data_IF_180105272003
#
_entry.id   IF_180105272003
#
_cell.length_a   1.000
_cell.length_b   1.000
_cell.length_c   1.000
_cell.angle_alpha   90.00
_cell.angle_beta   90.00
_cell.angle_gamma   90.00
#
_symmetry.space_group_name_H-M   'P 1'
#
loop_
_entity.id
_entity.type
_entity.pdbx_description
1 polymer ?
#
# COMPACT_ATOMS: atom_id res chain seq x y z
N UNK A 1 2.62 -2.48 25.85
CA UNK A 1 2.30 -1.59 24.72
C UNK A 1 3.22 -1.89 23.48
N UNK A 2 3.02 -2.08 22.18
CA UNK A 2 4.32 -2.08 21.32
C UNK A 2 5.10 -0.98 21.46
N UNK A 3 4.91 -0.37 21.50
CA UNK A 3 5.34 1.30 21.54
C UNK A 3 6.84 1.15 22.67
N UNK A 4 6.38 1.04 23.95
CA UNK A 4 6.63 0.91 24.96
C UNK A 4 8.18 -0.28 24.59
N UNK A 5 8.15 -1.39 23.79
CA UNK A 5 8.82 -2.15 23.86
C UNK A 5 9.88 -1.50 22.86
N UNK A 6 9.21 -1.25 21.86
CA UNK A 6 10.52 -0.46 20.72
C UNK A 6 11.39 0.88 21.29
N UNK A 7 10.65 1.49 22.52
CA UNK A 7 11.55 2.71 22.92
C UNK A 7 12.29 1.97 23.99
N UNK A 8 12.35 0.96 24.13
CA UNK A 8 13.54 0.18 25.55
C UNK A 8 14.48 0.14 24.20
N UNK A 9 13.75 -0.82 23.38
CA UNK A 9 15.35 -1.11 22.57
C UNK A 9 15.85 0.12 21.78
N UNK A 10 15.42 1.28 21.93
CA UNK A 10 16.18 2.50 21.69
C UNK A 10 17.13 3.06 22.17
N UNK A 11 17.09 3.06 23.27
CA UNK A 11 17.54 3.07 24.40
C UNK A 11 18.79 2.26 24.76
N UNK A 12 18.57 1.61 24.75
CA UNK A 12 20.44 0.25 24.74
C UNK A 12 21.03 0.57 23.23
N UNK A 13 20.87 1.13 22.35
CA UNK A 13 21.43 1.51 21.09
C UNK A 13 22.64 2.90 21.15
N UNK A 14 23.52 2.34 21.20
CA UNK A 14 24.51 3.40 21.43
C UNK A 14 24.73 4.73 20.28
N UNK A 15 24.94 6.21 20.85
CA UNK A 15 24.35 7.19 19.73
C UNK A 15 24.83 7.46 18.38
N UNK A 16 26.10 6.59 18.30
CA UNK A 16 26.58 6.86 16.98
C UNK A 16 25.87 6.26 15.91
N UNK A 17 24.88 5.13 15.92
CA UNK A 17 23.93 4.37 15.28
C UNK A 17 22.10 5.26 15.28
N UNK A 18 22.03 5.96 16.32
CA UNK A 18 21.03 6.67 16.41
C UNK A 18 20.56 7.51 15.42
N UNK A 19 21.94 8.38 14.45
CA UNK A 19 21.39 9.11 13.57
C UNK A 19 20.95 8.10 12.80
N UNK A 20 21.67 7.01 11.86
CA UNK A 20 20.76 6.46 10.99
C UNK A 20 19.54 5.81 11.49
N UNK A 21 18.94 5.59 12.29
CA UNK A 21 17.61 4.65 13.36
C UNK A 21 16.88 5.96 12.74
N UNK A 22 17.92 7.13 13.52
CA UNK A 22 16.48 8.59 13.36
C UNK A 22 15.84 8.80 11.86
N UNK A 23 16.71 8.93 10.77
CA UNK A 23 17.04 9.10 9.49
C UNK A 23 15.64 8.16 8.71
N UNK A 24 15.62 6.60 8.89
CA UNK A 24 14.87 5.88 8.90
C UNK A 24 13.49 5.85 9.45
N UNK A 25 13.41 6.04 10.80
CA UNK A 25 12.15 6.63 11.55
C UNK A 25 11.16 7.43 10.98
N UNK A 26 12.16 8.71 10.81
CA UNK A 26 11.77 9.91 10.20
C UNK A 26 11.21 9.82 8.58
N UNK A 27 12.18 9.14 7.89
CA UNK A 27 11.28 8.96 6.52
C UNK A 27 10.22 8.05 6.61
N UNK A 28 9.99 6.94 7.07
CA UNK A 28 9.02 5.94 7.26
C UNK A 28 7.74 6.70 7.43
N UNK A 29 8.06 7.73 9.08
CA UNK A 29 6.65 8.90 9.44
C UNK A 29 6.51 9.70 8.00
N UNK A 30 7.40 10.15 7.96
CA UNK A 30 7.20 11.29 6.10
C UNK A 30 6.35 10.23 4.81
N UNK A 31 6.36 9.23 4.94
CA UNK A 31 6.39 8.19 4.03
C UNK A 31 4.44 8.12 4.65
N UNK A 32 4.07 7.75 5.77
CA UNK A 32 3.06 8.40 6.22
C UNK A 32 1.75 9.19 5.86
N UNK A 33 2.61 10.20 6.11
CA UNK A 33 2.12 11.64 6.04
C UNK A 33 1.65 12.08 4.56
N UNK A 34 2.98 11.27 3.51
CA UNK A 34 2.70 11.19 1.94
C UNK A 34 1.14 10.07 1.55
N UNK A 35 0.70 9.09 2.52
CA UNK A 35 -0.21 8.07 2.14
C UNK A 35 -1.78 8.88 2.35
N UNK A 36 -1.84 9.90 1.73
CA UNK A 36 -3.14 10.56 1.60
C UNK A 36 -4.43 9.38 1.14
N UNK A 37 -5.23 8.73 2.03
CA UNK A 37 -5.75 7.81 1.57
C UNK A 37 -6.57 8.13 0.35
N UNK A 38 -5.65 7.61 -0.71
CA UNK A 38 -6.53 8.27 -2.25
C UNK A 38 -7.97 7.51 -1.61
N UNK A 39 -9.10 7.97 -2.43
CA UNK A 39 -10.09 7.20 -2.03
C UNK A 39 -9.78 5.78 -3.20
N UNK A 40 -10.25 5.02 -3.20
CA UNK A 40 -10.24 3.86 -4.16
C UNK A 40 -11.43 3.93 -4.80
N UNK A 41 -10.99 4.48 -6.10
CA UNK A 41 -11.83 4.66 -7.09
C UNK A 41 -12.15 2.97 -7.40
N UNK A 42 -13.30 3.12 -7.40
CA UNK A 42 -13.96 1.56 -8.39
C UNK A 42 -13.49 1.62 -9.70
N UNK A 43 -13.04 0.81 -10.14
CA UNK A 43 -12.44 0.69 -11.37
C UNK A 43 -10.74 0.19 -11.38
N UNK A 44 -10.66 -1.13 -11.54
CA UNK A 44 -9.38 -0.91 -11.45
C UNK A 44 -8.53 -0.98 -13.24
N UNK A 45 -9.38 -0.20 -13.81
CA UNK A 45 -8.69 -0.12 -15.34
C UNK A 45 -8.45 1.30 -15.66
N UNK A 46 -7.09 1.69 -15.52
CA UNK A 46 -6.35 2.73 -16.28
C UNK A 46 -6.57 2.57 -17.60
N UNK A 47 -7.44 3.03 -18.01
CA UNK A 47 -8.45 3.27 -19.48
C UNK A 47 -9.63 3.53 -20.26
N UNK A 48 -10.29 3.74 -21.01
CA UNK A 48 -11.29 3.50 -21.91
C UNK A 48 -11.60 2.14 -21.98
N UNK A 49 -12.68 1.45 -21.33
CA UNK A 49 -13.31 0.28 -21.71
C UNK A 49 -14.08 0.41 -23.14
N UNK A 50 -13.46 -0.70 -23.99
CA UNK A 50 -14.27 -0.35 -25.02
C UNK A 50 -15.44 -1.48 -25.25
N UNK A 51 -16.15 -0.51 -26.07
CA UNK A 51 -18.17 -1.43 -26.03
C UNK A 51 -18.40 -2.94 -25.28
N UNK A 52 -16.73 -3.64 -25.86
CA UNK A 52 -17.63 -5.35 -26.03
C UNK A 52 -17.14 -5.81 -24.85
N UNK A 53 -16.61 -4.98 -23.89
CA UNK A 53 -16.40 -5.32 -21.87
C UNK A 53 -18.35 -5.30 -21.16
N UNK A 54 -19.39 -4.56 -22.16
CA UNK A 54 -20.39 -4.63 -21.87
C UNK A 54 -21.55 -5.51 -22.50
N UNK A 55 -21.30 -6.22 -24.11
CA UNK A 55 -21.49 -6.93 -24.17
C UNK A 55 -21.76 -8.21 -23.72
N UNK A 56 -23.04 -9.14 -24.17
CA UNK A 56 -23.06 -10.35 -23.42
C UNK A 56 -21.59 -11.23 -24.04
N UNK A 57 -21.60 -12.44 -23.09
CA UNK A 57 -20.52 -12.86 -22.91
C UNK A 57 -21.33 -14.06 -24.77
N UNK A 58 -20.23 -14.42 -25.49
CA UNK A 58 -20.85 -15.30 -26.55
C UNK A 58 -20.63 -16.64 -25.66
N UNK A 59 -21.78 -17.54 -26.45
CA UNK A 59 -21.98 -18.89 -26.20
C UNK A 59 -20.91 -19.83 -25.74
N UNK A 60 -19.80 -19.20 -26.57
CA UNK A 60 -18.48 -20.14 -26.72
C UNK A 60 -17.90 -20.04 -25.43
N UNK A 61 -17.64 -18.49 -24.79
CA UNK A 61 -17.12 -17.71 -24.16
C UNK A 61 -17.92 -18.02 -22.56
N UNK A 62 -19.48 -18.22 -22.22
CA UNK A 62 -19.97 -18.80 -21.30
C UNK A 62 -19.94 -20.50 -20.92
N UNK A 63 -19.67 -21.04 -22.08
CA UNK A 63 -19.44 -22.58 -21.73
C UNK A 63 -17.95 -22.59 -20.61
N UNK A 64 -17.23 -21.84 -20.95
CA UNK A 64 -15.49 -21.82 -20.21
C UNK A 64 -15.56 -21.66 -18.82
N UNK A 65 -16.83 -21.14 -18.69
CA UNK A 65 -16.92 -21.10 -16.65
C UNK A 65 -17.86 -21.85 -16.31
N UNK A 66 -18.67 -22.54 -17.18
CA UNK A 66 -19.45 -24.10 -16.46
C UNK A 66 -18.41 -25.22 -16.09
#
# INVERSE_FOLDING_TARGET
MLIQKIIKELQDIPEDKLAELYDLIHYFRLGLDTVKPQPRKPGLLSGKLGNAFFEPLTEEELQQWK
#
